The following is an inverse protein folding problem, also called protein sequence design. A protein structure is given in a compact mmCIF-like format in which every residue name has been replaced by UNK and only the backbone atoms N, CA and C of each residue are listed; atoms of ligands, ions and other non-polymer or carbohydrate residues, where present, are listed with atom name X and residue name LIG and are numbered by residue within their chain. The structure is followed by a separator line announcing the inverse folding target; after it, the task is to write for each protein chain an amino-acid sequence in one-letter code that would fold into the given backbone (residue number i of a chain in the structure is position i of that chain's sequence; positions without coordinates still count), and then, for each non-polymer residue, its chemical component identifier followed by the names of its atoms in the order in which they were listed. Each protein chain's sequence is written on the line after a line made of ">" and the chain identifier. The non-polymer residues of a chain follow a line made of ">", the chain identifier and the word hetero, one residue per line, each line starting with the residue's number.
data_IF_949678312280
#
_entry.id   IF_949678312280
#
_cell.length_a   1.000
_cell.length_b   1.000
_cell.length_c   1.000
_cell.angle_alpha   90.00
_cell.angle_beta   90.00
_cell.angle_gamma   90.00
#
_symmetry.space_group_name_H-M   'P 1'
#
loop_
_entity.id
_entity.type
_entity.pdbx_description
1 polymer ?
#
# COMPACT_ATOMS: atom_id res chain seq x y z
N UNK A 1 -13.52 12.35 -14.30
CA UNK A 1 -13.13 11.46 -14.54
C UNK A 1 -12.00 10.67 -15.47
N UNK A 2 -11.30 11.90 -16.40
CA UNK A 2 -10.46 11.75 -17.14
C UNK A 2 -8.71 11.49 -16.22
N UNK A 3 -8.85 12.22 -15.23
CA UNK A 3 -7.83 12.03 -14.21
C UNK A 3 -7.21 10.80 -13.48
N UNK A 4 -8.48 10.10 -13.04
CA UNK A 4 -8.91 8.67 -12.99
C UNK A 4 -8.12 7.95 -13.85
N UNK A 5 -8.61 7.83 -15.48
CA UNK A 5 -8.38 7.58 -16.66
C UNK A 5 -6.91 7.38 -16.63
N UNK A 6 -6.23 8.31 -16.70
CA UNK A 6 -4.98 8.92 -16.91
C UNK A 6 -4.27 7.94 -15.59
N UNK A 7 -4.31 8.06 -14.42
CA UNK A 7 -4.48 7.47 -13.30
C UNK A 7 -4.12 5.65 -13.39
N UNK A 8 -5.31 5.33 -14.40
CA UNK A 8 -5.43 3.77 -14.42
C UNK A 8 -3.96 3.68 -15.54
N UNK A 9 -4.19 4.15 -16.76
CA UNK A 9 -3.18 4.04 -17.60
C UNK A 9 -1.75 3.86 -17.51
N UNK A 10 -1.25 4.78 -16.25
CA UNK A 10 -0.07 4.28 -15.91
C UNK A 10 0.04 2.85 -14.96
N UNK A 11 -0.60 2.69 -14.82
CA UNK A 11 -1.04 1.21 -14.59
C UNK A 11 -1.20 -0.19 -15.46
N UNK A 12 -0.89 0.29 -16.52
CA UNK A 12 -1.46 -0.36 -17.69
C UNK A 12 -2.91 -1.11 -17.78
N UNK A 13 -3.73 -0.47 -17.11
CA UNK A 13 -5.24 -0.53 -17.01
C UNK A 13 -5.86 0.15 -18.24
N UNK A 14 -6.01 -0.23 -19.60
CA UNK A 14 -6.72 0.79 -20.28
C UNK A 14 -8.06 0.27 -20.30
N UNK A 15 -9.05 1.51 -20.48
CA UNK A 15 -10.18 1.63 -20.45
C UNK A 15 -10.74 2.49 -21.90
N UNK A 16 -11.63 1.94 -22.48
CA UNK A 16 -12.37 2.38 -24.00
C UNK A 16 -13.00 3.51 -23.69
N UNK A 17 -13.10 4.18 -24.46
CA UNK A 17 -14.32 5.78 -23.83
C UNK A 17 -15.64 5.26 -23.91
N UNK A 18 -16.01 4.24 -24.32
CA UNK A 18 -17.95 3.62 -24.14
C UNK A 18 -17.60 2.83 -22.65
N UNK A 19 -16.46 2.79 -21.78
CA UNK A 19 -16.52 1.79 -20.99
C UNK A 19 -17.23 2.06 -19.56
N UNK A 20 -18.34 2.15 -19.37
CA UNK A 20 -18.92 2.25 -18.27
C UNK A 20 -17.88 2.88 -16.75
N UNK A 21 -18.79 4.23 -16.39
CA UNK A 21 -18.37 4.82 -15.12
C UNK A 21 -17.68 4.25 -14.30
N UNK A 22 -18.89 3.17 -14.09
CA UNK A 22 -18.86 1.93 -12.44
C UNK A 22 -17.96 1.55 -12.90
N UNK A 23 -17.03 0.59 -14.01
CA UNK A 23 -16.14 -0.14 -14.36
C UNK A 23 -15.13 0.68 -13.96
N UNK A 24 -14.91 1.88 -14.34
CA UNK A 24 -13.74 2.87 -14.39
C UNK A 24 -13.36 3.25 -13.36
N UNK A 25 -14.58 2.88 -12.56
CA UNK A 25 -14.23 3.62 -10.70
C UNK A 25 -13.70 1.83 -9.95
N UNK A 26 -14.62 0.80 -10.68
CA UNK A 26 -13.63 -0.31 -9.81
C UNK A 26 -12.39 -0.85 -10.13
N UNK A 27 -11.76 -0.47 -11.36
CA UNK A 27 -10.57 -0.30 -11.57
C UNK A 27 -9.66 0.32 -10.26
N UNK A 28 -9.81 1.53 -10.75
CA UNK A 28 -9.62 2.95 -9.28
C UNK A 28 -9.48 2.13 -8.11
N UNK A 29 -10.47 1.48 -7.43
CA UNK A 29 -10.41 1.09 -6.35
C UNK A 29 -9.39 -0.28 -6.02
N UNK A 30 -9.39 -0.92 -7.32
CA UNK A 30 -8.55 -2.49 -6.93
C UNK A 30 -7.16 -1.92 -7.23
N UNK A 31 -6.36 -0.70 -7.92
CA UNK A 31 -4.81 -0.42 -7.93
C UNK A 31 -5.26 -0.08 -6.24
N UNK A 32 -6.28 0.73 -5.79
CA UNK A 32 -5.20 1.56 -4.56
C UNK A 32 -5.86 0.29 -3.48
N UNK A 33 -6.58 -0.74 -3.79
CA UNK A 33 -6.71 -2.04 -2.57
C UNK A 33 -4.98 -2.84 -2.81
N UNK A 34 -4.48 -2.66 -3.96
CA UNK A 34 -3.12 -3.06 -4.08
C UNK A 34 -2.23 -2.70 -3.54
N UNK A 35 -2.03 -1.70 -3.55
CA UNK A 35 -1.11 -0.46 -2.74
C UNK A 35 -1.56 -0.32 -1.14
N UNK A 36 -2.53 -0.71 -0.54
CA UNK A 36 -2.76 -1.16 0.54
C UNK A 36 -2.33 -1.91 0.94
N UNK A 37 -2.82 -3.55 0.20
CA UNK A 37 -2.34 -4.74 0.31
C UNK A 37 -0.68 -4.56 0.68
N UNK A 38 0.14 -3.79 -0.45
CA UNK A 38 1.59 -3.71 -0.56
C UNK A 38 2.48 -3.07 0.89
N UNK A 39 1.08 -1.97 1.26
CA UNK A 39 1.75 -1.30 2.23
C UNK A 39 1.77 -2.12 3.81
N UNK A 40 0.68 -3.31 4.04
CA UNK A 40 0.34 -3.61 5.17
C UNK A 40 1.33 -4.90 5.28
N UNK A 41 1.50 -5.65 3.77
CA UNK A 41 3.05 -6.37 4.00
C UNK A 41 3.89 -5.78 4.27
N UNK A 42 4.82 -4.58 3.50
CA UNK A 42 5.73 -4.19 4.40
C UNK A 42 5.60 -3.71 5.89
N UNK A 43 4.65 -3.28 6.08
CA UNK A 43 4.57 -3.09 8.21
C UNK A 43 4.94 -4.64 8.74
N UNK A 44 4.42 -5.59 8.19
CA UNK A 44 4.43 -6.85 8.77
C UNK A 44 5.57 -7.37 8.85
N UNK A 45 6.62 -6.88 7.59
CA UNK A 45 7.78 -7.47 7.18
C UNK A 45 8.24 -6.61 8.18
N UNK A 46 8.17 -5.55 7.95
CA UNK A 46 9.01 -4.31 9.09
C UNK A 46 8.90 -4.92 10.64
N UNK A 47 7.25 -5.36 11.08
CA UNK A 47 7.55 -5.54 12.78
C UNK A 47 7.60 -7.42 12.70
N UNK A 48 8.04 -8.25 12.05
CA UNK A 48 8.73 -9.13 12.28
C UNK A 48 10.65 -9.08 12.42
N UNK A 49 10.89 -7.96 11.03
CA UNK A 49 12.16 -7.67 11.47
C UNK A 49 12.75 -6.87 13.11
N UNK A 50 12.11 -6.15 13.27
CA UNK A 50 12.02 -6.07 14.71
C UNK A 50 12.19 -6.89 15.76
N UNK A 51 10.76 -8.29 15.48
CA UNK A 51 10.91 -9.12 16.64
C UNK A 51 12.09 -10.17 16.68
N UNK A 52 12.65 -10.31 15.12
CA UNK A 52 13.92 -11.37 15.11
C UNK A 52 15.14 -10.53 15.76
N UNK A 53 15.36 -9.14 15.20
CA UNK A 53 16.38 -8.27 15.83
C UNK A 53 16.44 -8.07 17.43
N UNK A 54 14.61 -8.04 18.07
CA UNK A 54 15.14 -8.16 19.23
C UNK A 54 15.06 -9.28 20.26
N UNK A 55 15.09 -10.17 19.68
CA UNK A 55 15.83 -11.38 20.10
C UNK A 55 16.81 -12.34 19.54
N UNK A 56 17.75 -12.01 20.53
CA UNK A 56 19.44 -12.46 20.62
C UNK A 56 19.40 -13.83 20.37
N UNK A 57 18.53 -14.60 21.07
CA UNK A 57 18.79 -16.08 20.72
C UNK A 57 17.91 -16.64 19.18
N UNK A 58 17.44 -15.93 18.74
CA UNK A 58 16.78 -16.26 17.05
C UNK A 58 18.34 -15.35 16.29
N UNK A 59 18.60 -14.11 16.60
CA UNK A 59 19.48 -14.09 15.82
C UNK A 59 20.54 -14.71 15.59
N UNK A 60 21.40 -15.39 16.83
CA UNK A 60 22.28 -16.06 16.87
C UNK A 60 22.42 -17.38 16.38
N UNK A 61 20.99 -17.91 15.94
CA UNK A 61 20.54 -19.16 15.29
C UNK A 61 20.95 -18.82 13.50
N UNK A 62 20.68 -17.82 12.77
CA UNK A 62 20.89 -17.32 12.04
C UNK A 62 22.41 -17.54 11.18
N UNK A 63 22.36 -18.76 10.29
CA UNK A 63 24.12 -18.65 9.98
C UNK A 63 24.65 -17.98 9.32
N UNK A 64 25.97 -17.30 9.68
CA UNK A 64 26.83 -16.42 9.38
C UNK A 64 27.21 -16.20 7.87
N UNK A 65 26.79 -17.48 7.22
CA UNK A 65 26.91 -17.35 5.38
C UNK A 65 26.01 -16.74 4.66
N UNK A 66 25.06 -15.92 5.88
CA UNK A 66 23.77 -15.02 5.53
C UNK A 66 24.32 -13.78 5.85
N UNK A 67 25.73 -13.38 5.53
CA UNK A 67 26.18 -11.56 5.98
C UNK A 67 24.99 -10.81 5.03
N UNK A 68 24.38 -10.91 4.02
CA UNK A 68 23.41 -9.98 3.34
C UNK A 68 22.06 -9.70 4.14
N UNK A 69 21.54 -11.01 4.86
CA UNK A 69 20.65 -10.58 6.02
C UNK A 69 20.94 -9.79 6.86
N UNK A 70 22.34 -10.31 7.64
CA UNK A 70 22.65 -8.95 8.73
C UNK A 70 23.05 -7.68 8.25
N UNK A 71 23.51 -7.14 7.53
CA UNK A 71 23.54 -6.23 6.86
C UNK A 71 21.96 -5.50 6.70
N UNK A 72 21.29 -6.11 6.18
CA UNK A 72 20.06 -5.95 5.96
C UNK A 72 18.96 -5.92 7.14
N UNK A 73 18.80 -6.40 8.35
CA UNK A 73 18.59 -6.19 9.53
C UNK A 73 19.21 -5.25 10.17
N UNK A 74 20.75 -4.70 10.21
CA UNK A 74 21.27 -3.55 10.92
C UNK A 74 20.69 -2.45 9.68
N UNK A 75 20.57 -2.30 8.57
CA UNK A 75 19.95 -1.16 8.09
C UNK A 75 18.96 -0.83 8.35
N UNK A 76 17.89 -1.70 8.76
CA UNK A 76 16.18 -1.63 8.96
C UNK A 76 16.09 -1.28 10.19
N UNK A 77 17.18 -1.64 11.04
CA UNK A 77 17.17 -0.82 12.71
C UNK A 77 17.26 0.25 12.59
N UNK A 78 18.04 1.06 11.19
CA UNK A 78 18.08 2.75 11.77
C UNK A 78 16.81 3.36 11.00
N UNK A 79 16.50 2.60 10.41
CA UNK A 79 15.19 3.87 9.52
C UNK A 79 14.34 3.48 10.00
N UNK A 80 13.79 2.39 10.67
CA UNK A 80 12.67 1.87 11.33
C UNK A 80 11.57 2.53 11.71
N UNK A 81 11.49 3.49 12.20
CA UNK A 81 10.48 4.32 12.60
C UNK A 81 10.34 5.82 11.90
N UNK A 82 11.53 6.34 10.98
CA UNK A 82 10.49 6.96 10.13
C UNK A 82 10.50 6.32 8.97
N UNK A 83 10.21 5.12 8.21
CA UNK A 83 9.84 4.02 7.31
C UNK A 83 8.03 3.85 7.84
N UNK A 84 8.08 3.06 8.98
CA UNK A 84 6.49 2.72 9.64
C UNK A 84 6.09 3.93 9.17
N UNK A 85 6.48 5.37 9.89
CA UNK A 85 5.41 5.88 9.70
C UNK A 85 4.95 6.53 8.64
N UNK A 86 5.99 6.99 7.99
CA UNK A 86 5.68 7.05 6.09
C UNK A 86 4.69 6.44 5.32
N UNK A 87 5.19 5.08 5.69
CA UNK A 87 4.29 4.03 5.67
C UNK A 87 2.55 3.62 5.61
N UNK A 88 2.58 4.11 7.03
CA UNK A 88 1.12 4.10 8.36
C UNK A 88 0.35 6.04 7.09
N UNK A 89 1.59 6.89 7.19
CA UNK A 89 0.73 8.27 6.48
C UNK A 89 0.29 8.39 4.87
N UNK A 90 0.88 6.86 4.42
CA UNK A 90 0.68 6.44 2.67
C UNK A 90 -0.52 5.92 3.01
N UNK A 91 -0.73 4.61 4.09
CA UNK A 91 -1.86 3.74 3.84
C UNK A 91 -3.20 4.68 4.39
N UNK A 92 -2.75 5.64 5.66
CA UNK A 92 -4.11 6.68 5.72
C UNK A 92 -4.77 7.49 4.32
N UNK A 93 -3.53 8.18 3.17
CA UNK A 93 -3.90 8.58 2.42
C UNK A 93 -4.92 7.78 1.27
N UNK A 94 -4.89 6.83 1.10
CA UNK A 94 -4.73 6.04 0.20
C UNK A 94 -6.61 5.53 0.58
N UNK A 95 -6.68 5.55 2.03
CA UNK A 95 -7.88 5.06 2.80
C UNK A 95 -8.87 6.08 2.70
N UNK A 96 -8.26 7.62 3.00
CA UNK A 96 -8.86 8.85 2.60
C UNK A 96 -9.19 8.72 1.86
N UNK A 97 -8.61 8.59 0.42
CA UNK A 97 -9.28 8.44 -0.72
C UNK A 97 -10.26 7.65 -1.27
N UNK A 98 -10.08 6.46 -0.91
CA UNK A 98 -11.26 5.94 -1.17
C UNK A 98 -12.66 6.36 -0.39
N UNK A 99 -12.45 6.41 0.77
CA UNK A 99 -13.90 7.04 1.27
C UNK A 99 -14.48 8.70 0.18
N UNK A 100 -13.29 9.15 0.44
CA UNK A 100 -13.74 10.43 -0.49
C UNK A 100 -14.42 9.89 -1.47
N UNK A 101 -13.96 8.94 -2.58
CA UNK A 101 -14.75 8.54 -3.72
C UNK A 101 -15.93 7.79 -3.75
N UNK A 102 -15.80 6.64 -2.49
CA UNK A 102 -17.02 6.36 -2.11
C UNK A 102 -18.10 7.64 -1.79
N UNK A 103 -17.78 8.70 -0.89
CA UNK A 103 -18.69 9.33 -0.67
C UNK A 103 -19.65 10.43 -2.03
N UNK A 104 -18.50 10.90 -2.88
CA UNK A 104 -18.88 11.39 -4.19
C UNK A 104 -19.97 10.77 -4.74
N UNK A 105 -19.71 9.30 -4.57
CA UNK A 105 -20.84 8.39 -5.77
C UNK A 105 -21.99 8.07 -4.84
N UNK A 106 -22.10 8.05 -3.15
CA UNK A 106 -23.21 7.72 -2.85
C UNK A 106 -24.45 8.95 -2.80
N UNK A 107 -23.70 10.46 -2.64
CA UNK A 107 -23.89 11.74 -3.21
C UNK A 107 -24.63 11.81 -4.26
N UNK A 108 -23.93 11.61 -5.47
CA UNK A 108 -24.48 11.76 -6.86
C UNK A 108 -25.86 10.61 -6.88
N UNK A 109 -25.81 9.29 -6.22
CA UNK A 109 -26.95 8.23 -6.61
C UNK A 109 -28.22 8.71 -5.63
N UNK A 110 -28.03 9.74 -4.76
CA UNK A 110 -29.03 10.22 -3.72
C UNK A 110 -29.71 11.35 -4.41
N UNK A 111 -29.07 12.21 -5.29
CA UNK A 111 -28.97 13.55 -5.78
C UNK A 111 -30.01 13.21 -7.05
N UNK A 112 -29.67 12.02 -7.59
CA UNK A 112 -29.96 11.71 -8.88
C UNK A 112 -31.16 10.80 -8.94
N UNK A 113 -31.75 10.12 -7.69
CA UNK A 113 -33.25 9.89 -8.19
C UNK A 113 -34.08 11.16 -7.61
#
# INVERSE_FOLDING_TARGET
>A
MEGIIKFLSLFCIHFDSNTPDFIILAGYFLILSVFILLNVVNIMIYLLSIYIVSNEKILNKIPRKYMFIHKLLIYYKNIRVVYIISEFILLLICLFIMIWVTYSLVSFYIHLK
#
